data_IF_848399058759
#
_entry.id   IF_848399058759
#
_cell.length_a   1.000
_cell.length_b   1.000
_cell.length_c   1.000
_cell.angle_alpha   90.00
_cell.angle_beta   90.00
_cell.angle_gamma   90.00
#
_symmetry.space_group_name_H-M   'P 1'
#
loop_
_entity.id
_entity.type
_entity.pdbx_description
1 polymer ?
#
# COMPACT_ATOMS: atom_id res chain seq x y z
N UNK A 1 -19.22 -5.64 14.17
CA UNK A 1 -18.46 -5.75 15.10
C UNK A 1 -17.02 -7.01 14.78
N UNK A 2 -15.99 -6.39 15.32
CA UNK A 2 -14.55 -7.41 14.72
C UNK A 2 -13.77 -6.91 15.89
N UNK A 3 -13.24 -8.11 16.01
CA UNK A 3 -12.36 -8.36 17.58
C UNK A 3 -11.21 -7.48 16.72
N UNK A 4 -9.97 -6.84 18.06
CA UNK A 4 -8.89 -6.72 17.54
C UNK A 4 -7.86 -7.86 16.77
N UNK A 5 -6.52 -7.54 16.88
CA UNK A 5 -5.69 -8.11 16.55
C UNK A 5 -5.60 -9.14 17.90
N UNK A 6 -5.24 -10.48 17.09
CA UNK A 6 -4.87 -12.12 18.31
C UNK A 6 -3.40 -11.70 19.03
N UNK A 7 -3.23 -12.40 19.88
CA UNK A 7 -2.06 -12.13 20.25
C UNK A 7 -0.55 -12.63 19.10
N UNK A 8 -1.35 -13.59 18.25
CA UNK A 8 -0.46 -14.00 17.08
C UNK A 8 -0.47 -12.77 15.88
N UNK A 9 -1.28 -11.58 15.57
CA UNK A 9 -1.57 -11.06 14.97
C UNK A 9 -0.50 -9.59 15.42
N UNK A 10 -0.71 -9.74 16.69
CA UNK A 10 0.16 -8.49 17.46
C UNK A 10 1.58 -8.85 16.75
N UNK A 11 1.78 -10.31 17.05
CA UNK A 11 3.48 -10.57 17.05
C UNK A 11 3.58 -10.85 15.39
N UNK A 12 2.81 -10.98 14.30
CA UNK A 12 3.03 -11.19 12.72
C UNK A 12 3.42 -9.34 12.31
N UNK A 13 2.41 -8.70 12.55
CA UNK A 13 2.97 -6.72 12.40
C UNK A 13 4.15 -6.79 13.11
N UNK A 14 4.46 -7.11 13.94
CA UNK A 14 6.08 -6.63 14.80
C UNK A 14 7.06 -7.33 13.91
N UNK A 15 6.97 -8.72 13.22
CA UNK A 15 7.88 -9.07 12.30
C UNK A 15 8.00 -8.79 10.87
N UNK A 16 6.24 -8.46 10.63
CA UNK A 16 6.25 -7.41 9.35
C UNK A 16 7.22 -6.27 9.40
N UNK A 17 6.81 -5.76 10.34
CA UNK A 17 8.08 -3.98 11.25
C UNK A 17 9.42 -4.65 10.86
N UNK A 18 9.59 -5.96 11.80
CA UNK A 18 11.76 -6.36 11.15
C UNK A 18 11.87 -6.77 9.90
N UNK A 19 11.04 -6.92 8.96
CA UNK A 19 11.13 -7.41 7.59
C UNK A 19 11.03 -6.40 6.66
N UNK A 20 11.12 -5.04 7.18
CA UNK A 20 10.21 -4.07 6.61
C UNK A 20 9.24 -4.37 5.03
N UNK A 21 8.62 -5.63 5.93
CA UNK A 21 6.94 -5.95 5.33
C UNK A 21 6.06 -4.18 5.46
N UNK A 22 5.61 -3.75 4.10
CA UNK A 22 4.57 -2.93 4.48
C UNK A 22 2.93 -3.48 5.32
N UNK A 23 2.41 -2.61 5.99
CA UNK A 23 1.67 -3.01 7.10
C UNK A 23 0.42 -2.42 6.00
N UNK A 24 -0.44 -3.12 5.47
CA UNK A 24 -1.69 -2.76 5.01
C UNK A 24 -3.24 -2.96 6.08
N UNK A 25 -4.04 -1.94 6.57
CA UNK A 25 -4.66 -1.81 7.44
C UNK A 25 -6.59 -1.76 6.38
N UNK A 26 -6.48 -2.07 4.72
CA UNK A 26 -7.66 -2.10 4.44
C UNK A 26 -8.06 -3.11 4.68
N UNK A 27 -9.55 -3.55 4.86
CA UNK A 27 -10.64 -4.51 5.41
C UNK A 27 -10.43 -5.01 6.96
N UNK A 28 -9.06 -4.33 7.23
CA UNK A 28 -9.63 -4.53 9.26
C UNK A 28 -10.72 -3.76 9.35
N UNK A 29 -10.77 -4.82 11.11
CA UNK A 29 -11.82 -4.11 11.73
C UNK A 29 -11.41 -2.85 12.45
N UNK A 30 -12.40 -2.01 12.96
CA UNK A 30 -11.99 -0.59 13.56
C UNK A 30 -10.97 -1.06 14.29
N UNK A 31 -11.32 -2.54 15.26
CA UNK A 31 -10.28 -2.09 16.37
C UNK A 31 -9.10 -2.99 15.88
N UNK A 32 -8.62 -3.28 14.87
CA UNK A 32 -7.49 -4.02 14.39
C UNK A 32 -6.86 -3.36 13.68
N UNK A 33 -7.45 -2.14 13.33
CA UNK A 33 -7.05 -0.89 12.94
C UNK A 33 -5.71 -0.25 14.12
N UNK A 34 -6.64 -0.08 15.27
CA UNK A 34 -5.86 1.18 16.56
C UNK A 34 -5.04 0.07 16.77
N UNK A 35 -5.29 -1.53 17.13
CA UNK A 35 -4.63 -1.93 17.31
C UNK A 35 -3.21 -2.18 16.73
N UNK A 36 -2.97 -2.17 15.42
CA UNK A 36 -2.08 -2.04 14.06
C UNK A 36 -1.29 -0.94 14.62
N UNK A 37 -2.10 0.26 14.51
CA UNK A 37 -1.33 1.76 14.42
C UNK A 37 -0.41 1.84 16.33
N UNK A 38 -0.75 1.09 17.39
CA UNK A 38 -0.66 1.21 18.35
C UNK A 38 1.01 0.58 18.22
N UNK A 39 1.00 -0.38 17.78
CA UNK A 39 2.05 -1.43 17.84
C UNK A 39 3.17 -1.01 16.46
N UNK A 40 2.51 -0.57 15.63
CA UNK A 40 3.41 -0.77 14.46
C UNK A 40 4.40 0.69 14.47
N UNK A 41 6.41 0.70 14.01
CA UNK A 41 6.66 1.03 14.41
C UNK A 41 7.15 2.26 13.39
N UNK A 42 6.34 2.09 11.97
CA UNK A 42 6.41 2.26 10.81
C UNK A 42 5.32 2.60 10.29
N UNK A 43 5.18 3.47 9.05
CA UNK A 43 4.25 3.89 8.67
C UNK A 43 3.44 2.69 7.47
N UNK A 44 2.17 2.66 8.31
CA UNK A 44 1.10 1.65 7.40
C UNK A 44 0.60 2.68 6.53
N UNK A 45 -0.08 1.41 5.41
CA UNK A 45 -0.76 2.21 4.43
C UNK A 45 -2.38 1.99 4.73
N UNK A 46 -3.80 2.43 4.24
CA UNK A 46 -4.99 1.66 3.94
C UNK A 46 -4.98 1.67 2.21
N UNK A 47 -4.40 1.07 1.75
CA UNK A 47 -4.01 0.56 0.17
C UNK A 47 -5.75 1.23 -0.65
N UNK A 48 -6.70 0.60 -0.18
CA UNK A 48 -7.97 1.04 -0.22
C UNK A 48 -9.04 1.41 0.42
N UNK A 49 -9.59 2.41 0.55
CA UNK A 49 -10.79 2.95 1.68
C UNK A 49 -10.98 4.24 1.07
N UNK A 50 -12.09 4.83 1.70
CA UNK A 50 -12.63 5.67 1.50
C UNK A 50 -13.15 6.66 2.89
N UNK A 51 -14.00 7.86 2.64
CA UNK A 51 -14.05 8.64 4.01
C UNK A 51 -15.58 7.97 4.27
N UNK A 52 -15.71 7.70 5.92
CA UNK A 52 -17.09 7.50 6.62
C UNK A 52 -17.54 8.54 6.65
N UNK A 53 -17.41 9.68 6.60
CA UNK A 53 -18.46 10.73 6.76
C UNK A 53 -18.81 11.20 5.58
N UNK A 54 -18.76 10.82 4.18
CA UNK A 54 -19.32 11.35 2.91
C UNK A 54 -20.15 10.09 2.71
N UNK A 55 -19.65 8.50 2.82
CA UNK A 55 -20.02 6.86 2.36
C UNK A 55 -20.20 6.39 4.03
N UNK A 56 -21.25 6.55 4.90
CA UNK A 56 -21.11 5.20 5.90
C UNK A 56 -21.40 3.97 5.49
N UNK A 57 -19.87 3.32 5.12
CA UNK A 57 -19.61 2.03 4.55
C UNK A 57 -18.75 1.50 5.73
N UNK A 58 -18.56 0.41 6.06
CA UNK A 58 -17.72 -0.64 7.32
C UNK A 58 -16.08 -0.52 6.80
N UNK A 59 -15.97 -0.62 5.24
CA UNK A 59 -14.98 -0.34 4.78
C UNK A 59 -14.29 1.38 4.52
N UNK A 60 -15.38 2.04 5.21
CA UNK A 60 -14.52 3.52 4.88
C UNK A 60 -13.58 3.90 6.23
N UNK A 61 -12.68 4.76 5.93
CA UNK A 61 -12.51 5.15 7.56
C UNK A 61 -12.96 6.42 8.01
N UNK A 62 -12.77 6.66 9.63
CA UNK A 62 -13.46 7.45 10.31
C UNK A 62 -13.00 8.78 10.22
N UNK A 63 -12.93 10.06 10.28
CA UNK A 63 -11.83 11.37 10.57
C UNK A 63 -11.13 11.05 11.56
N UNK A 64 -11.52 10.37 12.83
CA UNK A 64 -10.23 10.12 14.26
C UNK A 64 -9.14 9.15 13.05
N UNK A 65 -9.57 8.09 12.24
CA UNK A 65 -8.58 6.94 11.60
C UNK A 65 -7.86 7.52 10.88
N UNK A 66 -8.44 8.97 9.81
CA UNK A 66 -7.39 9.58 8.69
C UNK A 66 -6.36 10.25 9.30
N UNK A 67 -6.62 10.80 10.45
CA UNK A 67 -5.99 11.91 11.08
C UNK A 67 -4.82 11.02 12.23
N UNK A 68 -5.23 9.59 12.85
CA UNK A 68 -4.34 8.76 12.97
C UNK A 68 -3.31 7.96 11.94
N UNK A 69 -3.88 7.80 11.09
CA UNK A 69 -2.76 7.38 9.78
C UNK A 69 -1.98 8.49 9.72
N UNK A 70 -2.24 9.55 8.99
CA UNK A 70 -1.56 10.64 8.81
C UNK A 70 -0.37 11.07 9.56
N UNK A 71 -1.11 11.10 11.25
CA UNK A 71 0.06 11.31 12.60
C UNK A 71 0.39 10.14 12.46
N UNK A 72 1.07 8.97 11.73
CA UNK A 72 1.58 7.59 11.59
C UNK A 72 2.76 7.34 10.76
N UNK A 73 2.70 8.77 9.93
CA UNK A 73 3.24 9.26 8.29
C UNK A 73 2.66 8.17 7.56
N UNK A 74 1.60 7.62 7.48
CA UNK A 74 0.63 6.68 6.46
C UNK A 74 0.48 7.26 5.68
N UNK A 75 -0.37 6.49 4.21
CA UNK A 75 -1.39 7.06 3.23
C UNK A 75 -3.10 5.99 3.03
N UNK A 76 -3.47 7.19 3.14
CA UNK A 76 -4.87 6.64 2.25
C UNK A 76 -4.96 6.33 1.02
N UNK A 77 -5.49 4.85 0.17
CA UNK A 77 -5.41 4.94 -1.09
C UNK A 77 -7.38 5.59 -1.74
N UNK A 78 -7.42 6.60 -2.02
CA UNK A 78 -8.77 6.59 -2.49
C UNK A 78 -9.42 5.71 -3.52
N UNK A 79 -10.13 4.87 -3.10
CA UNK A 79 -10.62 3.96 -4.02
C UNK A 79 -11.57 3.80 -4.74
N UNK A 80 -12.20 3.39 -6.04
CA UNK A 80 -13.18 3.72 -6.80
C UNK A 80 -14.38 2.84 -6.69
N UNK A 81 -14.30 2.01 -5.28
CA UNK A 81 -15.46 0.54 -5.49
C UNK A 81 -17.03 1.80 -5.07
N UNK A 82 -17.98 1.78 -6.22
CA UNK A 82 -19.09 2.50 -6.10
C UNK A 82 -19.40 2.69 -4.87
N UNK A 83 -19.65 1.45 -4.44
CA UNK A 83 -20.64 1.41 -2.79
C UNK A 83 -19.80 1.84 -1.77
N UNK A 84 -17.94 2.23 -1.35
CA UNK A 84 -17.45 3.38 -0.87
C UNK A 84 -17.53 4.71 -1.21
N UNK A 85 -17.74 4.74 -2.43
CA UNK A 85 -18.04 6.31 -2.33
C UNK A 85 -19.56 6.93 -2.24
N UNK A 86 -20.38 6.61 -2.60
CA UNK A 86 -21.95 6.68 -2.32
C UNK A 86 -23.12 5.89 -1.65
N UNK A 87 -23.52 5.55 -0.98
CA UNK A 87 -24.62 4.88 -0.27
C UNK A 87 -25.23 4.34 -1.13
N UNK A 88 -25.69 4.84 -2.21
CA UNK A 88 -26.47 3.60 -3.57
C UNK A 88 -25.35 3.03 -4.30
N UNK A 89 -24.39 3.42 -4.16
CA UNK A 89 -23.16 2.98 -5.16
C UNK A 89 -23.39 1.63 -5.52
N UNK A 90 -23.46 0.53 -5.29
CA UNK A 90 -24.21 -0.97 -5.87
C UNK A 90 -25.26 -0.64 -6.45
N UNK A 91 -26.24 0.41 -6.56
CA UNK A 91 -27.32 0.00 -7.05
C UNK A 91 -27.14 0.80 -8.68
N UNK A 92 -26.38 2.16 -8.31
CA UNK A 92 -26.11 3.80 -9.30
C UNK A 92 -25.27 4.04 -9.52
N UNK A 93 -24.15 4.05 -10.09
CA UNK A 93 -22.67 4.51 -10.52
C UNK A 93 -22.76 6.12 -10.25
N UNK A 94 -21.41 6.25 -9.18
CA UNK A 94 -21.59 7.51 -8.82
C UNK A 94 -21.23 8.35 -9.52
N UNK A 95 -21.21 9.41 -10.15
CA UNK A 95 -20.39 10.24 -10.94
C UNK A 95 -19.03 10.78 -10.62
N UNK A 96 -17.78 10.85 -11.08
CA UNK A 96 -16.03 11.25 -10.83
C UNK A 96 -16.80 12.43 -9.83
N UNK A 97 -17.29 13.33 -9.58
CA UNK A 97 -16.98 14.33 -8.64
C UNK A 97 -17.08 13.73 -7.42
N UNK A 98 -17.89 12.81 -6.68
CA UNK A 98 -18.18 12.15 -5.72
C UNK A 98 -17.01 11.76 -5.46
N UNK A 99 -16.18 10.87 -5.91
CA UNK A 99 -14.74 10.07 -6.05
C UNK A 99 -13.91 11.64 -5.78
N UNK A 100 -13.81 12.59 -6.07
CA UNK A 100 -13.23 13.78 -6.60
C UNK A 100 -13.26 14.52 -4.34
N UNK A 101 -15.02 14.26 -4.58
CA UNK A 101 -15.12 14.95 -3.07
C UNK A 101 -14.51 14.46 -1.99
N UNK A 102 -14.29 12.96 -1.98
CA UNK A 102 -13.66 11.56 -1.36
C UNK A 102 -12.26 12.34 -1.05
N UNK A 103 -11.19 12.53 -1.98
CA UNK A 103 -9.99 12.87 -2.59
C UNK A 103 -9.58 14.17 -1.32
N UNK A 104 -10.66 15.16 -1.71
CA UNK A 104 -10.75 16.65 -1.37
C UNK A 104 -10.93 16.55 0.56
N UNK A 105 -12.03 15.81 0.66
CA UNK A 105 -12.24 15.69 2.26
C UNK A 105 -11.26 14.92 2.55
N UNK A 106 -10.78 14.18 2.08
CA UNK A 106 -9.83 13.16 3.21
C UNK A 106 -8.17 13.76 3.35
N UNK A 107 -7.69 15.25 1.88
CA UNK A 107 -6.82 15.98 2.09
C UNK A 107 -6.65 16.85 3.38
N UNK A 108 -8.75 17.70 3.58
CA UNK A 108 -8.89 18.45 4.78
C UNK A 108 -8.42 18.06 6.14
N UNK A 109 -8.71 16.05 6.33
CA UNK A 109 -8.38 15.67 7.21
C UNK A 109 -7.68 15.29 7.88
N UNK A 110 -6.54 15.07 6.70
CA UNK A 110 -5.20 14.25 6.99
C UNK A 110 -4.09 14.92 6.43
N UNK A 111 -4.43 15.69 5.53
CA UNK A 111 -2.87 16.51 4.65
C UNK A 111 -2.69 16.33 3.66
N UNK A 112 -2.24 17.10 2.84
CA UNK A 112 -1.99 16.52 1.20
C UNK A 112 -1.53 15.39 1.24
N UNK A 113 -0.25 15.20 2.23
CA UNK A 113 1.29 14.54 1.75
C UNK A 113 0.32 12.72 2.40
N UNK A 114 -0.33 12.40 2.80
CA UNK A 114 -1.16 11.01 3.10
C UNK A 114 -2.36 10.54 2.47
N UNK A 115 -2.36 11.48 1.18
CA UNK A 115 -3.53 10.92 0.47
C UNK A 115 -3.27 10.36 -0.79
N UNK A 116 -3.71 8.95 -1.58
CA UNK A 116 -3.12 8.59 -2.56
C UNK A 116 -4.76 7.69 -3.82
N UNK A 117 -3.96 7.37 -4.35
CA UNK A 117 -4.87 6.89 -5.12
C UNK A 117 -4.81 4.90 -4.73
N UNK A 118 -6.09 4.53 -5.08
CA UNK A 118 -6.33 3.33 -4.08
C UNK A 118 -7.15 2.58 -4.80
N UNK A 119 -6.87 2.24 -6.01
CA UNK A 119 -8.01 2.46 -7.52
C UNK A 119 -9.17 1.09 -6.87
N UNK A 120 -8.42 -0.02 -6.52
CA UNK A 120 -9.09 -1.31 -6.40
C UNK A 120 -9.68 -1.92 -7.85
N UNK A 121 -9.05 -1.71 -8.79
CA UNK A 121 -9.15 -2.11 -9.93
C UNK A 121 -9.02 -3.73 -10.06
N UNK A 122 -10.19 -4.56 -11.10
CA UNK A 122 -10.22 -5.68 -11.17
C UNK A 122 -10.61 -6.49 -9.51
N UNK A 123 -10.56 -5.60 -8.88
CA UNK A 123 -11.32 -5.98 -7.11
C UNK A 123 -12.85 -5.37 -7.18
N UNK A 124 -13.21 -4.64 -7.65
CA UNK A 124 -14.51 -4.15 -7.68
C UNK A 124 -14.67 -2.20 -7.99
N UNK A 125 -13.57 -1.80 -8.34
CA UNK A 125 -13.41 -0.35 -8.19
C UNK A 125 -13.90 0.16 -9.83
N UNK A 126 -15.26 -0.11 -10.37
CA UNK A 126 -15.67 0.08 -11.68
C UNK A 126 -15.77 1.82 -11.85
N UNK A 127 -15.56 2.89 -11.57
CA UNK A 127 -15.63 4.17 -11.34
C UNK A 127 -15.01 4.58 -12.64
N UNK A 128 -13.72 4.35 -12.70
CA UNK A 128 -13.53 4.40 -13.58
C UNK A 128 -12.83 2.90 -14.34
N UNK A 129 -12.43 3.08 -15.56
CA UNK A 129 -12.42 2.03 -17.00
C UNK A 129 -10.79 1.22 -16.58
N UNK A 130 -10.19 1.75 -16.63
CA UNK A 130 -8.99 1.52 -16.16
C UNK A 130 -7.98 3.14 -15.68
N UNK A 131 -6.36 2.90 -15.40
CA UNK A 131 -5.43 3.51 -14.67
C UNK A 131 -4.98 4.83 -16.05
N UNK A 132 -5.26 4.43 -17.51
CA UNK A 132 -5.85 5.66 -18.09
C UNK A 132 -6.30 6.62 -17.86
N UNK A 133 -7.38 6.51 -17.17
CA UNK A 133 -8.57 7.77 -17.19
C UNK A 133 -8.22 8.31 -15.60
N UNK A 134 -6.83 8.03 -14.94
CA UNK A 134 -6.30 8.59 -14.12
C UNK A 134 -6.36 9.97 -14.34
N UNK A 135 -5.98 10.40 -15.78
CA UNK A 135 -6.05 12.02 -15.92
C UNK A 135 -7.19 12.66 -15.69
N UNK A 136 -8.52 12.47 -15.53
CA UNK A 136 -9.36 12.59 -15.49
C UNK A 136 -9.70 12.91 -13.54
N UNK A 137 -8.50 12.57 -12.84
CA UNK A 137 -8.40 12.79 -11.38
C UNK A 137 -7.70 14.08 -11.25
N UNK A 138 -6.67 14.29 -12.03
CA UNK A 138 -5.18 15.20 -12.03
C UNK A 138 -6.57 16.34 -12.80
N UNK A 139 -7.15 16.51 -13.73
CA UNK A 139 -7.42 17.27 -14.32
C UNK A 139 -8.93 18.01 -13.23
N UNK A 140 -9.58 17.03 -12.52
CA UNK A 140 -10.71 17.61 -11.60
C UNK A 140 -10.15 18.27 -10.16
N UNK A 141 -8.55 17.76 -9.80
CA UNK A 141 -8.01 18.62 -8.56
C UNK A 141 -7.43 19.70 -9.46
N UNK A 142 -6.73 19.50 -10.63
CA UNK A 142 -6.78 21.33 -11.19
C UNK A 142 -7.90 21.83 -10.80
N UNK A 143 -8.77 21.94 -11.68
CA UNK A 143 -10.14 22.77 -11.39
C UNK A 143 -9.97 22.79 -10.21
N UNK A 144 -10.13 22.36 -9.50
CA UNK A 144 -10.44 22.42 -7.39
C UNK A 144 -9.30 23.68 -7.05
N UNK A 145 -8.16 24.20 -8.03
CA UNK A 145 -6.92 24.88 -7.22
C UNK A 145 -5.88 24.10 -7.08
N UNK A 146 -5.50 22.97 -7.03
CA UNK A 146 -4.69 22.05 -6.58
C UNK A 146 -3.25 22.07 -7.54
N UNK A 147 -2.04 22.23 -7.09
CA UNK A 147 -0.84 22.44 -7.73
C UNK A 147 -0.55 21.18 -8.14
N UNK A 148 0.38 21.45 -9.42
CA UNK A 148 0.87 20.13 -10.03
C UNK A 148 1.61 19.34 -9.45
N UNK A 149 2.30 19.98 -8.13
CA UNK A 149 2.58 19.29 -6.74
C UNK A 149 1.91 18.83 -6.25
N UNK A 150 0.51 19.04 -5.59
CA UNK A 150 0.17 18.41 -5.13
C UNK A 150 -1.00 17.20 -6.06
N UNK A 151 -0.80 17.44 -7.11
CA UNK A 151 -0.93 16.04 -7.81
C UNK A 151 -0.72 15.42 -7.83
N UNK A 152 0.92 15.73 -8.25
CA UNK A 152 1.67 14.24 -8.12
C UNK A 152 1.83 13.63 -6.53
N UNK A 153 1.69 14.35 -5.42
CA UNK A 153 1.24 13.90 -4.19
C UNK A 153 0.72 12.82 -4.63
N UNK A 154 -0.83 13.11 -4.72
CA UNK A 154 -1.78 12.17 -4.26
C UNK A 154 -2.06 11.09 -6.02
N UNK A 155 -1.19 11.34 -6.84
CA UNK A 155 -1.30 10.12 -7.63
C UNK A 155 -0.25 9.24 -6.94
N UNK A 156 0.94 9.74 -7.02
CA UNK A 156 2.07 8.66 -6.61
C UNK A 156 2.99 8.44 -5.29
N UNK A 157 2.99 9.95 -5.36
CA UNK A 157 4.66 10.63 -4.83
C UNK A 157 4.49 9.81 -2.80
N UNK A 158 3.06 10.48 -2.68
CA UNK A 158 2.98 9.54 -1.40
C UNK A 158 3.17 8.40 -0.93
N UNK A 159 2.41 7.45 -1.44
CA UNK A 159 3.04 6.12 -2.00
C UNK A 159 4.50 5.49 -1.81
N UNK A 160 4.26 6.51 -2.63
CA UNK A 160 6.61 6.30 -2.95
C UNK A 160 7.18 6.24 -1.52
N UNK A 161 6.82 7.72 -1.05
CA UNK A 161 7.33 8.16 0.15
C UNK A 161 7.44 6.89 1.03
N UNK A 162 5.91 6.37 1.51
CA UNK A 162 6.06 5.22 2.43
C UNK A 162 6.97 3.88 1.58
N UNK A 163 6.68 3.60 0.63
CA UNK A 163 7.80 2.60 -0.14
C UNK A 163 9.30 2.35 0.46
N UNK A 164 9.93 4.00 -0.23
CA UNK A 164 10.94 4.33 0.02
C UNK A 164 11.54 4.30 1.87
N UNK A 165 10.66 4.91 2.56
CA UNK A 165 10.95 4.72 3.75
C UNK A 165 10.91 3.17 4.72
N UNK A 166 10.01 2.14 3.81
CA UNK A 166 9.89 0.39 4.02
C UNK A 166 11.97 0.45 3.51
N UNK A 167 11.97 0.45 1.92
CA UNK A 167 13.10 0.11 1.44
C UNK A 167 14.18 0.20 2.32
N UNK A 168 14.59 1.63 2.77
CA UNK A 168 15.64 1.98 3.60
C UNK A 168 15.54 1.39 5.03
N UNK A 169 14.72 1.05 5.50
CA UNK A 169 14.67 0.43 6.86
C UNK A 169 15.17 -1.08 7.10
N UNK A 170 14.42 -1.37 5.91
CA UNK A 170 15.48 -3.23 5.73
C UNK A 170 16.39 -3.16 5.11
N UNK A 171 17.45 -2.17 4.08
CA UNK A 171 18.39 -2.22 3.64
C UNK A 171 19.59 -2.11 5.19
N UNK A 172 18.91 -0.87 6.16
CA UNK A 172 19.56 -0.70 7.46
C UNK A 172 19.62 -2.11 8.42
N UNK A 173 18.63 -2.31 8.40
CA UNK A 173 18.85 -4.24 8.98
C UNK A 173 19.80 -4.92 8.83
N UNK A 174 19.64 -4.97 7.35
CA UNK A 174 20.81 -5.85 6.28
C UNK A 174 22.08 -5.21 6.81
N UNK A 175 22.32 -3.96 6.85
CA UNK A 175 23.64 -3.62 7.06
C UNK A 175 24.12 -3.52 8.43
N UNK A 176 22.84 -3.16 9.01
CA UNK A 176 23.56 -3.35 10.63
C UNK A 176 23.39 -5.06 11.44
N UNK A 177 23.58 -6.10 10.55
CA UNK A 177 23.51 -7.58 10.45
C UNK A 177 22.66 -7.89 11.29
N UNK A 178 20.95 -6.88 11.59
CA UNK A 178 20.10 -7.83 11.91
C UNK A 178 19.65 -9.51 11.52
N UNK A 179 19.99 -9.14 10.33
CA UNK A 179 19.91 -10.67 9.24
C UNK A 179 21.08 -11.72 10.24
N UNK A 180 21.71 -11.06 10.98
CA UNK A 180 23.40 -12.46 10.88
C UNK A 180 22.62 -13.29 11.90
N UNK A 181 21.51 -13.48 13.17
CA UNK A 181 21.59 -14.37 14.07
C UNK A 181 20.51 -15.51 14.56
N UNK A 182 19.33 -15.36 13.55
CA UNK A 182 18.20 -16.11 13.22
C UNK A 182 18.25 -17.30 12.32
N UNK A 183 18.92 -17.26 11.18
CA UNK A 183 19.06 -18.01 10.02
C UNK A 183 20.06 -19.06 9.54
N UNK A 184 21.34 -18.61 10.38
CA UNK A 184 22.58 -19.30 9.72
C UNK A 184 22.16 -20.30 11.02
N UNK A 185 21.84 -20.81 11.76
CA UNK A 185 21.58 -21.86 12.67
C UNK A 185 20.36 -22.93 11.96
N UNK A 186 20.15 -22.39 11.06
CA UNK A 186 18.49 -23.31 10.40
C UNK A 186 18.60 -23.46 8.85
N UNK A 187 19.57 -23.46 8.38
CA UNK A 187 19.56 -23.58 6.85
C UNK A 187 21.01 -23.88 6.53
N UNK A 188 21.92 -24.33 6.83
CA UNK A 188 23.50 -24.84 6.04
C UNK A 188 23.78 -24.18 4.94
N UNK A 189 22.68 -24.73 3.63
CA UNK A 189 23.07 -24.59 2.56
C UNK A 189 22.85 -23.48 1.42
N UNK A 190 22.66 -22.21 2.26
CA UNK A 190 21.78 -20.96 1.39
C UNK A 190 22.91 -19.99 1.48
N UNK A 191 24.02 -19.72 0.98
CA UNK A 191 25.02 -19.31 0.69
C UNK A 191 25.14 -18.73 -0.93
N UNK A 192 24.20 -18.41 -1.78
CA UNK A 192 24.86 -18.03 -2.74
C UNK A 192 23.53 -17.39 -3.50
N UNK A 193 22.22 -16.62 -2.29
CA UNK A 193 20.68 -15.86 -2.81
C UNK A 193 21.16 -14.47 -2.45
N UNK A 194 21.97 -13.96 -1.45
CA UNK A 194 21.80 -12.62 -1.14
C UNK A 194 22.72 -11.54 -1.67
N UNK A 195 22.91 -11.92 -3.05
CA UNK A 195 23.42 -10.65 -3.51
C UNK A 195 22.33 -10.60 -4.30
N UNK A 196 21.84 -11.53 -5.19
CA UNK A 196 20.60 -11.35 -6.17
C UNK A 196 19.37 -10.58 -6.20
N UNK A 197 18.90 -10.41 -4.96
CA UNK A 197 17.74 -9.89 -4.57
C UNK A 197 17.73 -8.58 -4.24
N UNK A 198 18.67 -7.86 -3.85
CA UNK A 198 18.91 -6.50 -3.71
C UNK A 198 19.08 -5.89 -5.14
N UNK A 199 19.66 -6.58 -6.27
CA UNK A 199 19.97 -6.01 -7.10
C UNK A 199 18.49 -6.39 -8.23
N UNK A 200 17.85 -7.33 -8.48
CA UNK A 200 16.32 -7.22 -8.90
C UNK A 200 15.48 -6.38 -8.40
N UNK A 201 15.43 -5.38 -7.43
CA UNK A 201 15.04 -4.35 -6.71
C UNK A 201 15.11 -2.94 -7.44
N UNK A 202 16.60 -3.10 -7.00
CA UNK A 202 16.96 -1.88 -7.42
C UNK A 202 17.08 -1.69 -9.19
N UNK A 203 17.28 -2.67 -10.04
CA UNK A 203 16.87 -2.79 -11.39
C UNK A 203 15.53 -2.51 -11.64
N UNK A 204 14.55 -3.06 -10.74
CA UNK A 204 12.71 -2.94 -10.99
C UNK A 204 12.62 -1.20 -10.33
N UNK A 205 13.04 -0.43 -9.84
CA UNK A 205 12.96 0.78 -9.69
C UNK A 205 13.41 1.78 -10.57
N UNK A 206 14.97 1.67 -10.69
CA UNK A 206 15.57 1.79 -11.70
C UNK A 206 14.66 1.97 -12.99
N UNK A 207 14.07 0.86 -13.59
CA UNK A 207 13.84 0.41 -14.88
C UNK A 207 12.25 1.23 -15.28
N UNK A 208 12.13 1.63 -14.16
CA UNK A 208 10.99 2.49 -14.23
C UNK A 208 10.70 3.70 -13.61
N UNK A 209 12.03 4.14 -13.53
CA UNK A 209 12.14 5.71 -13.17
C UNK A 209 13.47 6.09 -14.29
N UNK A 210 13.60 5.28 -15.12
CA UNK A 210 14.21 5.60 -16.19
C UNK A 210 14.01 5.28 -17.82
N UNK A 211 13.15 3.86 -17.76
CA UNK A 211 12.62 4.01 -19.71
C UNK A 211 13.05 3.00 -20.15
N UNK A 212 14.31 2.43 -19.63
CA UNK A 212 15.33 1.90 -20.38
C UNK A 212 14.73 0.48 -20.44
N UNK A 213 13.99 -0.12 -21.74
CA UNK A 213 13.76 -1.62 -21.64
C UNK A 213 14.48 -2.52 -21.99
N UNK A 214 15.18 -3.54 -20.95
CA UNK A 214 16.15 -4.70 -21.87
C UNK A 214 14.71 -5.80 -21.48
N UNK A 215 15.26 -6.68 -22.27
CA UNK A 215 14.28 -7.95 -22.58
C UNK A 215 14.89 -9.18 -21.71
N UNK A 216 15.67 -8.83 -20.37
CA UNK A 216 16.52 -10.02 -19.65
C UNK A 216 15.09 -9.97 -18.06
N UNK A 217 14.25 -9.17 -17.88
CA UNK A 217 13.67 -9.09 -16.78
C UNK A 217 12.84 -10.00 -16.76
N UNK A 218 11.88 -10.22 -17.96
CA UNK A 218 10.54 -11.41 -18.10
C UNK A 218 10.80 -12.65 -18.27
N UNK A 219 12.35 -12.89 -18.58
CA UNK A 219 12.72 -14.36 -18.32
C UNK A 219 12.98 -14.57 -16.82
N UNK A 220 13.81 -13.63 -16.32
CA UNK A 220 14.64 -13.80 -14.58
C UNK A 220 13.11 -13.80 -13.66
N UNK A 221 12.16 -13.16 -13.78
CA UNK A 221 10.44 -13.26 -13.33
C UNK A 221 9.41 -14.73 -13.35
N UNK A 222 9.77 -15.36 -14.84
CA UNK A 222 9.47 -16.73 -14.90
C UNK A 222 9.90 -17.66 -14.33
N UNK A 223 11.19 -17.72 -14.34
CA UNK A 223 12.27 -18.35 -13.13
C UNK A 223 12.07 -18.53 -11.94
N UNK A 224 11.83 -17.22 -11.63
CA UNK A 224 11.82 -16.59 -9.83
C UNK A 224 10.36 -17.47 -9.49
N UNK A 225 9.07 -16.66 -10.57
CA UNK A 225 7.64 -18.10 -10.20
C UNK A 225 7.72 -19.22 -10.47
N UNK A 226 8.57 -19.81 -11.74
CA UNK A 226 8.93 -21.52 -11.26
C UNK A 226 9.72 -22.14 -10.13
N UNK A 227 10.55 -21.34 -9.52
CA UNK A 227 11.19 -21.22 -8.58
C UNK A 227 10.43 -21.43 -7.35
N UNK A 228 9.75 -20.42 -6.59
CA UNK A 228 8.97 -20.37 -5.54
C UNK A 228 7.78 -21.18 -5.78
N UNK A 229 6.88 -21.71 -6.58
CA UNK A 229 6.77 -23.22 -7.21
C UNK A 229 7.14 -24.39 -6.53
N UNK A 230 8.60 -24.56 -6.49
CA UNK A 230 8.81 -25.56 -6.18
C UNK A 230 9.20 -25.42 -4.67
N UNK A 231 9.84 -24.39 -4.44
CA UNK A 231 9.97 -24.11 -2.84
C UNK A 231 8.78 -24.68 -1.67
N UNK A 232 7.55 -24.02 -2.04
CA UNK A 232 6.21 -24.23 -1.56
C UNK A 232 6.20 -25.80 -1.59
N UNK A 233 5.99 -26.62 -2.72
CA UNK A 233 5.85 -27.63 -2.63
C UNK A 233 6.71 -28.71 -1.75
N UNK A 234 8.18 -28.42 -2.08
CA UNK A 234 8.83 -29.17 -1.33
C UNK A 234 8.97 -28.60 0.57
N UNK A 235 8.07 -28.29 0.58
CA UNK A 235 7.97 -28.05 2.34
C UNK A 235 6.72 -28.21 3.05
N UNK A 236 5.82 -29.21 1.89
CA UNK A 236 5.19 -30.22 2.79
C UNK A 236 5.00 -30.90 3.12
N UNK A 237 6.10 -32.09 2.86
CA UNK A 237 6.09 -33.20 3.19
C UNK A 237 7.44 -33.43 4.67
#
# INVERSE_FOLDING_TARGET
MGGGLTRFGMALVKEMNRLGMLVDVSHISERGFWDVLEISEHPVIASHSNCKTLCRHSRNLSNEQLKALAANGGVVGITFVPGFITVDGWKKMPPLVQLLNHIVYAIDIAGIDYVGIGSDFDGGGDLLKDASEFIKIAEGLSERGYSDDDIRKVLGENHLRVFEQRADNTLALFWSGGFRKGARDRLPNLIHTDAFHADIVFALIRELLTGTTGYGVADGLMQCSERLKSDVIAGTE
#
